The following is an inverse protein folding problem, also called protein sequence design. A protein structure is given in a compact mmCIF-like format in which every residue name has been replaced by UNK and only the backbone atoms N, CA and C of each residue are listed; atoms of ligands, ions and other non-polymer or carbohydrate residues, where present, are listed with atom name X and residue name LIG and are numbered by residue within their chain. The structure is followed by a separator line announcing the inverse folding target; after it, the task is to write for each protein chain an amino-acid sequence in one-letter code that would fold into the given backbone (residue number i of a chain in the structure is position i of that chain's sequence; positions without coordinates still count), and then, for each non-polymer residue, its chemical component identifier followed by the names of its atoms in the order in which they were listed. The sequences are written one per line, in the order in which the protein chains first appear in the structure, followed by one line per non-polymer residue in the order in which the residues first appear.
data_IF_816314940777
#
_entry.id   IF_816314940777
#
_cell.length_a   1.000
_cell.length_b   1.000
_cell.length_c   1.000
_cell.angle_alpha   90.00
_cell.angle_beta   90.00
_cell.angle_gamma   90.00
#
_symmetry.space_group_name_H-M   'P 1'
#
loop_
_entity.id
_entity.type
_entity.pdbx_description
1 polymer ?
#
# COMPACT_ATOMS: atom_id res chain seq x y z
N UNK A 1 -1.12 9.55 -18.96
CA UNK A 1 -2.47 9.55 -18.42
C UNK A 1 -3.07 10.55 -18.59
N UNK A 2 -4.35 10.48 -18.04
CA UNK A 2 -5.22 11.60 -17.81
C UNK A 2 -6.03 10.78 -16.82
N UNK A 3 -6.66 11.15 -16.02
CA UNK A 3 -7.01 10.38 -14.89
C UNK A 3 -8.55 11.41 -14.82
N UNK A 4 -10.12 10.83 -14.60
CA UNK A 4 -11.02 11.52 -13.98
C UNK A 4 -11.57 11.25 -12.35
N UNK A 5 -11.21 12.01 -11.62
CA UNK A 5 -11.86 11.64 -10.23
C UNK A 5 -13.44 11.42 -10.41
N UNK A 6 -13.78 10.20 -10.09
CA UNK A 6 -14.90 9.85 -9.63
C UNK A 6 -15.60 10.72 -8.28
N UNK A 7 -14.64 10.36 -7.28
CA UNK A 7 -14.99 10.74 -5.97
C UNK A 7 -14.60 9.96 -4.85
N UNK A 8 -15.06 10.60 -3.44
CA UNK A 8 -15.16 9.40 -2.53
C UNK A 8 -16.15 7.91 -2.05
N UNK A 9 -15.30 7.51 -1.82
CA UNK A 9 -16.01 5.73 -2.10
C UNK A 9 -16.72 5.80 -0.48
N UNK A 10 -15.67 5.54 0.52
CA UNK A 10 -15.76 5.03 1.93
C UNK A 10 -15.13 6.16 2.90
N UNK A 11 -15.74 6.28 3.94
CA UNK A 11 -14.60 6.86 5.81
C UNK A 11 -14.60 6.04 6.71
N UNK A 12 -13.69 5.94 7.08
CA UNK A 12 -13.91 5.14 8.12
C UNK A 12 -14.83 5.76 9.65
N UNK A 13 -15.72 5.56 9.57
CA UNK A 13 -16.46 6.82 10.91
C UNK A 13 -17.40 5.63 11.55
N UNK A 14 -16.92 4.96 11.97
CA UNK A 14 -17.24 3.94 13.19
C UNK A 14 -18.37 3.48 12.60
N UNK A 15 -18.98 3.37 11.65
CA UNK A 15 -20.40 2.41 11.35
C UNK A 15 -19.86 0.74 11.68
N UNK A 16 -18.57 0.29 11.65
CA UNK A 16 -18.46 -1.15 11.68
C UNK A 16 -17.75 -1.95 12.86
N UNK A 17 -17.55 -0.70 13.70
CA UNK A 17 -17.32 -0.83 14.90
C UNK A 17 -15.96 0.28 15.50
N UNK A 18 -15.54 0.09 16.92
CA UNK A 18 -14.55 0.85 17.27
C UNK A 18 -13.37 0.94 16.86
N UNK A 19 -12.67 -0.03 15.99
CA UNK A 19 -11.52 -0.95 15.39
C UNK A 19 -11.52 0.24 14.21
N UNK A 20 -12.24 0.82 13.51
CA UNK A 20 -12.43 1.32 12.09
C UNK A 20 -13.43 2.88 12.35
N UNK A 21 -12.73 3.91 13.14
CA UNK A 21 -13.26 5.15 13.74
C UNK A 21 -12.00 6.31 13.05
N UNK A 22 -10.96 6.32 12.59
CA UNK A 22 -10.19 7.79 12.01
C UNK A 22 -9.73 7.27 10.46
N UNK A 23 -9.59 5.83 10.17
CA UNK A 23 -9.00 6.09 9.05
C UNK A 23 -9.37 4.95 8.14
N UNK A 24 -9.37 5.17 6.54
CA UNK A 24 -9.21 3.55 5.51
C UNK A 24 -8.14 3.99 5.01
N UNK A 25 -7.27 3.15 4.97
CA UNK A 25 -5.76 3.79 4.40
C UNK A 25 -5.58 1.93 3.26
N UNK A 26 -4.77 2.42 2.45
CA UNK A 26 -3.78 1.85 1.43
C UNK A 26 -4.91 0.89 0.64
N UNK A 27 -6.24 1.79 -0.19
CA UNK A 27 -7.06 0.27 -0.83
C UNK A 27 -6.30 -0.53 -1.77
N UNK A 28 -6.61 -1.43 -1.62
CA UNK A 28 -6.27 -2.57 -1.92
C UNK A 28 -7.52 -3.35 -3.19
N UNK A 29 -7.32 -3.07 -3.77
CA UNK A 29 -8.44 -3.98 -4.89
C UNK A 29 -8.21 -5.48 -5.03
N UNK A 30 -8.96 -6.19 -5.06
CA UNK A 30 -8.80 -7.64 -5.78
C UNK A 30 -10.49 -7.63 -6.96
N UNK A 31 -10.52 -7.91 -7.71
CA UNK A 31 -11.58 -8.32 -8.42
C UNK A 31 -12.12 -9.76 -8.12
N UNK A 32 -13.50 -10.12 -7.33
CA UNK A 32 -13.44 -11.22 -7.00
C UNK A 32 -14.99 -12.04 -8.09
N UNK A 33 -15.37 -11.05 -8.13
CA UNK A 33 -16.67 -11.57 -9.35
C UNK A 33 -16.73 -10.61 -10.46
N UNK A 34 -17.42 -10.89 -11.65
CA UNK A 34 -17.61 -10.10 -12.59
C UNK A 34 -18.55 -8.45 -12.62
N UNK A 35 -18.74 -8.91 -11.22
CA UNK A 35 -19.85 -7.75 -10.66
C UNK A 35 -19.58 -7.27 -9.40
N UNK A 36 -18.06 -7.77 -8.48
CA UNK A 36 -18.20 -7.35 -7.23
C UNK A 36 -16.14 -7.23 -7.45
N UNK A 37 -15.95 -6.02 -6.70
CA UNK A 37 -14.72 -5.42 -6.82
C UNK A 37 -14.31 -5.80 -4.74
N UNK A 38 -13.91 -6.55 -4.05
CA UNK A 38 -13.20 -6.48 -2.74
C UNK A 38 -12.15 -4.80 -2.70
N UNK A 39 -12.39 -4.59 -2.13
CA UNK A 39 -11.09 -3.48 -1.91
C UNK A 39 -10.94 -3.28 -0.20
N UNK A 40 -9.59 -4.08 -0.38
CA UNK A 40 -8.62 -4.51 1.04
C UNK A 40 -8.54 -2.64 1.48
N UNK A 41 -8.43 -2.89 2.60
CA UNK A 41 -8.35 -1.49 3.67
C UNK A 41 -7.48 -1.91 5.11
N UNK A 42 -6.28 -1.04 5.36
CA UNK A 42 -6.71 -1.13 6.87
C UNK A 42 -7.02 0.09 7.68
N UNK A 43 -8.08 -0.56 8.53
CA UNK A 43 -9.00 0.66 9.41
C UNK A 43 -8.29 1.02 10.48
N UNK A 44 -8.41 2.19 11.02
CA UNK A 44 -7.37 2.86 11.91
C UNK A 44 -8.71 3.21 13.39
N UNK A 45 -8.76 2.70 14.68
CA UNK A 45 -9.18 2.89 15.42
C UNK A 45 -8.90 4.53 16.27
N UNK A 46 -9.42 4.90 17.40
CA UNK A 46 -9.39 6.27 17.38
C UNK A 46 -7.50 6.76 18.15
N UNK A 47 -6.50 5.49 18.13
CA UNK A 47 -5.90 5.51 18.96
C UNK A 47 -4.89 5.95 17.61
N UNK A 48 -5.27 5.28 16.47
CA UNK A 48 -4.79 5.04 15.20
C UNK A 48 -4.09 3.68 14.69
N UNK A 49 -4.34 3.24 15.62
CA UNK A 49 -4.00 1.34 15.46
C UNK A 49 -4.48 0.51 14.56
N UNK A 50 -3.88 0.29 13.70
CA UNK A 50 -4.24 -0.23 11.92
C UNK A 50 -4.59 -1.64 12.13
N UNK A 51 -5.80 -2.27 11.83
CA UNK A 51 -6.22 -3.81 11.40
C UNK A 51 -6.83 -3.87 9.99
N UNK A 52 -6.99 -4.97 9.55
CA UNK A 52 -6.85 -5.64 8.23
C UNK A 52 -8.68 -5.51 8.09
N UNK A 53 -9.17 -4.83 6.81
CA UNK A 53 -10.43 -5.22 6.88
C UNK A 53 -10.79 -4.83 5.31
N UNK A 54 -12.33 -5.08 4.79
CA UNK A 54 -12.26 -4.70 3.54
C UNK A 54 -13.65 -3.63 3.23
N UNK A 55 -13.73 -3.45 1.95
CA UNK A 55 -15.35 -2.87 1.45
C UNK A 55 -15.44 -3.63 0.01
N UNK A 56 -16.27 -4.11 -0.70
CA UNK A 56 -16.65 -4.36 -1.95
C UNK A 56 -17.81 -3.34 -2.01
N UNK A 57 -17.70 -3.49 -3.17
CA UNK A 57 -17.80 -2.24 -4.10
C UNK A 57 -18.44 -3.12 -5.71
N UNK A 58 -19.47 -2.28 -5.87
CA UNK A 58 -19.63 -2.77 -7.85
C UNK A 58 -18.54 -2.89 -8.68
N UNK A 59 -18.13 -3.45 -9.31
CA UNK A 59 -17.39 -3.37 -10.88
C UNK A 59 -17.55 -2.46 -11.64
N UNK A 60 -18.93 -2.31 -12.02
CA UNK A 60 -19.10 -0.82 -12.54
C UNK A 60 -19.28 0.67 -12.67
N UNK A 61 -19.64 0.43 -11.22
CA UNK A 61 -19.93 1.65 -10.01
C UNK A 61 -19.19 1.30 -9.40
N UNK A 62 -17.83 1.65 -8.73
CA UNK A 62 -16.99 1.48 -7.41
C UNK A 62 -17.63 2.42 -6.25
N UNK A 63 -18.30 3.21 -6.60
CA UNK A 63 -19.18 4.05 -5.27
C UNK A 63 -20.49 3.46 -4.54
N UNK A 64 -21.09 2.65 -5.51
CA UNK A 64 -21.78 1.82 -4.87
C UNK A 64 -21.27 0.46 -3.59
N UNK A 65 -21.11 0.85 -2.26
CA UNK A 65 -20.79 -0.37 -1.42
C UNK A 65 -21.71 -1.31 -1.55
N UNK A 66 -21.26 -2.38 -1.71
CA UNK A 66 -22.16 -3.63 -1.81
C UNK A 66 -21.97 -4.28 -0.42
N UNK A 67 -21.11 -4.16 0.61
CA UNK A 67 -20.65 -4.72 1.72
C UNK A 67 -19.24 -4.00 2.38
N UNK A 68 -19.29 -3.95 3.66
CA UNK A 68 -17.90 -3.65 4.11
C UNK A 68 -17.63 -5.08 5.53
N UNK A 69 -16.55 -5.08 5.86
CA UNK A 69 -16.33 -5.92 6.71
C UNK A 69 -16.28 -5.74 8.21
N UNK A 70 -17.12 -6.83 8.93
CA UNK A 70 -18.09 -6.53 10.35
C UNK A 70 -16.77 -6.62 11.26
N UNK A 71 -15.81 -7.13 11.17
CA UNK A 71 -14.52 -7.04 12.05
C UNK A 71 -13.58 -7.42 11.21
N UNK A 72 -12.15 -7.45 12.07
CA UNK A 72 -11.37 -7.56 11.64
C UNK A 72 -10.88 -8.91 10.89
N UNK A 73 -10.04 -8.50 9.73
CA UNK A 73 -9.83 -10.11 8.60
C UNK A 73 -8.21 -10.17 9.28
N UNK A 74 -7.44 -9.44 9.75
CA UNK A 74 -6.35 -9.63 10.06
C UNK A 74 -6.00 -8.56 11.68
N UNK A 75 -5.88 -9.12 12.45
CA UNK A 75 -5.90 -8.31 14.11
C UNK A 75 -4.23 -7.53 13.87
N UNK A 76 -4.48 -7.05 15.03
CA UNK A 76 -2.68 -6.61 15.87
C UNK A 76 -2.01 -8.03 16.24
N UNK A 77 -0.74 -8.05 16.04
CA UNK A 77 -0.01 -9.23 16.35
C UNK A 77 0.15 -9.28 18.06
N UNK A 78 0.52 -10.61 18.62
CA UNK A 78 0.92 -10.76 20.07
C UNK A 78 1.86 -9.60 20.82
N UNK A 79 1.60 -9.55 22.33
CA UNK A 79 2.60 -8.52 22.48
C UNK A 79 3.77 -9.12 22.64
N UNK A 80 4.98 -8.24 22.05
CA UNK A 80 6.51 -7.98 21.74
C UNK A 80 6.74 -8.54 20.30
N UNK A 81 5.61 -9.00 19.39
CA UNK A 81 5.62 -8.99 17.91
C UNK A 81 5.91 -7.62 17.38
N UNK A 82 6.20 -7.37 16.19
CA UNK A 82 6.66 -6.37 15.47
C UNK A 82 5.40 -5.72 15.10
N UNK A 83 4.31 -6.32 14.71
CA UNK A 83 3.51 -5.78 14.53
C UNK A 83 1.97 -5.61 15.56
N UNK A 84 2.35 -5.82 16.92
CA UNK A 84 2.01 -5.56 18.34
C UNK A 84 1.25 -3.95 18.15
N UNK A 85 1.36 -2.95 17.86
CA UNK A 85 0.81 -1.79 17.46
C UNK A 85 0.31 -1.13 16.08
N UNK A 86 -0.26 -2.45 15.66
CA UNK A 86 -0.56 -1.92 14.09
C UNK A 86 -0.05 -2.86 13.40
N UNK A 87 -1.52 -2.94 12.27
CA UNK A 87 -0.92 -3.88 10.74
C UNK A 87 -1.52 -2.58 9.70
N UNK A 88 -0.62 -2.24 8.82
CA UNK A 88 -1.15 -1.97 7.22
C UNK A 88 -0.79 -2.59 6.26
N UNK A 89 -1.49 -3.08 5.56
CA UNK A 89 -1.72 -4.51 4.58
C UNK A 89 -1.34 -3.56 3.63
N UNK A 90 -0.21 -3.97 2.41
CA UNK A 90 0.08 -3.46 1.20
C UNK A 90 0.55 -4.57 0.08
N UNK A 91 -0.30 -5.80 0.14
CA UNK A 91 -0.11 -6.29 -1.05
C UNK A 91 -1.32 -7.58 -0.72
N UNK A 92 -1.92 -8.07 -1.84
CA UNK A 92 -2.64 -9.25 -1.48
C UNK A 92 -2.36 -9.94 -2.94
N UNK A 93 -2.20 -11.49 -3.03
CA UNK A 93 -2.14 -12.40 -4.10
C UNK A 93 -2.27 -13.30 -3.80
N UNK A 94 -3.24 -13.73 -5.20
CA UNK A 94 -3.78 -15.15 -5.35
C UNK A 94 -2.86 -15.94 -6.17
N UNK A 95 -2.53 -17.19 -5.16
CA UNK A 95 -1.46 -18.48 -5.92
C UNK A 95 -2.15 -19.07 -6.92
N UNK A 96 -1.51 -20.19 -7.63
CA UNK A 96 -1.91 -20.93 -8.46
C UNK A 96 -3.33 -21.78 -7.56
N UNK A 97 -2.47 -22.06 -6.41
CA UNK A 97 -3.23 -23.06 -5.52
C UNK A 97 -4.24 -22.93 -4.87
N UNK A 98 -5.03 -21.65 -5.45
CA UNK A 98 -6.30 -20.83 -4.90
C UNK A 98 -6.19 -20.32 -3.82
N UNK A 99 -4.97 -20.21 -2.74
CA UNK A 99 -5.18 -19.59 -1.79
C UNK A 99 -4.36 -18.18 -1.94
N UNK A 100 -4.94 -17.56 -0.78
CA UNK A 100 -4.66 -15.76 -0.96
C UNK A 100 -3.01 -15.78 -0.01
N UNK A 101 -2.42 -14.62 -0.22
CA UNK A 101 -1.21 -14.42 0.28
C UNK A 101 -1.64 -12.58 0.84
N UNK A 102 -1.74 -12.16 1.68
CA UNK A 102 -1.31 -10.92 2.73
C UNK A 102 -0.39 -10.15 3.02
N UNK A 103 0.59 -9.65 1.84
CA UNK A 103 1.58 -9.09 2.46
C UNK A 103 1.11 -7.32 3.56
N UNK A 104 1.76 -7.41 4.78
CA UNK A 104 1.52 -6.19 5.52
C UNK A 104 2.45 -6.03 6.24
N UNK A 105 2.63 -4.68 6.81
CA UNK A 105 3.47 -3.86 7.54
C UNK A 105 3.26 -4.22 8.81
N UNK A 106 3.86 -4.09 9.92
CA UNK A 106 3.48 -4.11 11.31
C UNK A 106 4.73 -2.93 12.05
N UNK A 107 4.14 -2.17 13.05
CA UNK A 107 4.73 -1.42 13.72
C UNK A 107 4.93 -1.60 14.98
N UNK A 108 6.65 -1.36 14.69
CA UNK A 108 7.43 -1.40 16.03
C UNK A 108 7.72 0.25 17.02
N UNK A 109 6.93 0.51 17.61
CA UNK A 109 7.54 1.95 18.23
C UNK A 109 8.65 2.07 18.80
N UNK A 110 9.70 2.43 19.17
CA UNK A 110 10.87 3.07 19.23
C UNK A 110 10.69 3.96 20.71
N UNK A 111 11.28 3.64 21.65
CA UNK A 111 11.94 5.26 22.91
C UNK A 111 12.46 6.36 22.51
N UNK A 112 13.82 6.02 21.39
CA UNK A 112 14.64 6.82 20.88
C UNK A 112 14.48 7.14 19.46
N UNK A 113 13.37 6.34 18.75
CA UNK A 113 13.20 6.53 16.76
C UNK A 113 11.59 6.40 17.59
N UNK A 114 11.08 7.14 16.31
CA UNK A 114 9.48 7.13 16.29
C UNK A 114 8.96 5.57 16.31
N UNK A 115 9.95 4.92 15.31
CA UNK A 115 9.13 3.55 14.87
C UNK A 115 9.86 2.60 14.08
N UNK A 116 10.15 1.69 13.95
CA UNK A 116 10.89 0.58 12.53
C UNK A 116 9.39 0.07 11.73
N UNK A 117 9.18 -0.20 10.99
CA UNK A 117 8.44 -0.60 9.66
C UNK A 117 8.82 -1.65 9.18
N UNK A 118 8.59 -3.06 9.51
CA UNK A 118 8.95 -4.53 8.91
C UNK A 118 7.89 -4.85 8.24
N UNK A 119 8.24 -6.10 7.20
CA UNK A 119 6.71 -6.70 6.89
C UNK A 119 6.44 -7.85 7.14
N UNK A 120 5.52 -8.28 7.31
CA UNK A 120 4.99 -9.63 7.75
C UNK A 120 4.32 -10.23 6.29
N UNK A 121 3.66 -11.46 6.63
CA UNK A 121 3.06 -12.02 6.11
C UNK A 121 1.77 -12.95 6.34
N UNK A 122 0.90 -13.05 5.83
CA UNK A 122 -0.64 -13.73 6.75
C UNK A 122 -1.01 -14.88 5.21
N UNK A 123 -1.96 -15.21 5.38
CA UNK A 123 -2.76 -16.62 4.11
C UNK A 123 -3.86 -17.30 4.54
N UNK A 124 -4.74 -16.90 3.47
CA UNK A 124 -5.89 -17.34 3.79
C UNK A 124 -6.64 -18.38 2.64
N UNK A 125 -7.57 -18.99 3.26
CA UNK A 125 -8.02 -20.11 2.09
C UNK A 125 -9.36 -19.36 1.44
N UNK A 126 -9.77 -18.65 2.37
CA UNK A 126 -11.15 -17.74 1.86
C UNK A 126 -11.21 -16.47 1.37
N UNK A 127 -10.37 -15.77 1.80
CA UNK A 127 -9.95 -14.33 1.24
C UNK A 127 -10.87 -13.30 2.56
N UNK A 128 -11.57 -14.46 3.41
CA UNK A 128 -12.36 -13.53 4.77
C UNK A 128 -11.28 -13.63 5.72
N UNK A 129 -10.31 -14.32 6.09
CA UNK A 129 -9.89 -14.59 7.06
C UNK A 129 -8.50 -15.06 7.13
N UNK A 130 -7.39 -14.08 8.04
CA UNK A 130 -5.98 -14.34 7.52
C UNK A 130 -5.30 -14.78 8.86
N UNK A 131 -4.30 -16.12 8.21
CA UNK A 131 -3.48 -16.12 9.30
C UNK A 131 -1.86 -15.70 9.37
N UNK A 132 -1.68 -15.17 9.88
CA UNK A 132 -0.11 -15.03 10.38
C UNK A 132 0.80 -16.31 9.82
N UNK A 133 1.84 -15.99 9.05
CA UNK A 133 2.68 -17.56 8.47
C UNK A 133 3.69 -17.47 9.40
N UNK A 134 3.77 -16.25 9.95
CA UNK A 134 4.95 -16.53 11.40
C UNK A 134 5.14 -15.15 12.42
N UNK A 135 5.30 -15.17 13.82
CA UNK A 135 5.56 -14.21 14.45
C UNK A 135 6.79 -13.31 14.28
N UNK A 136 7.61 -13.59 13.34
CA UNK A 136 8.60 -12.51 12.69
C UNK A 136 8.45 -11.77 11.30
N UNK A 137 9.16 -11.28 11.32
CA UNK A 137 8.97 -10.10 9.73
C UNK A 137 9.45 -11.72 9.10
N UNK A 138 8.98 -11.25 7.60
CA UNK A 138 9.44 -12.07 7.03
C UNK A 138 10.77 -11.06 5.79
N UNK A 139 10.27 -10.03 6.52
CA UNK A 139 11.79 -8.98 5.73
C UNK A 139 12.15 -8.50 6.89
N UNK A 140 12.66 -9.13 7.70
CA UNK A 140 13.72 -8.76 8.47
C UNK A 140 14.84 -7.26 8.36
N UNK A 141 15.52 -6.43 9.55
CA UNK A 141 16.27 -5.60 9.02
C UNK A 141 17.77 -6.34 8.68
N UNK A 142 18.11 -5.68 7.79
CA UNK A 142 19.75 -5.76 7.66
C UNK A 142 20.46 -4.38 7.60
N UNK A 143 21.55 -4.46 7.30
CA UNK A 143 23.03 -3.46 8.01
C UNK A 143 22.73 -2.60 7.41
N UNK A 144 22.37 -2.65 5.95
CA UNK A 144 21.83 -1.17 4.73
C UNK A 144 20.17 -0.70 5.02
N UNK A 145 19.50 -1.76 5.63
CA UNK A 145 17.56 -1.16 5.58
C UNK A 145 17.88 -1.94 6.94
N UNK A 146 17.84 -1.09 8.24
CA UNK A 146 17.83 -1.37 8.88
C UNK A 146 16.77 -0.54 9.83
N UNK A 147 16.00 -0.03 9.74
CA UNK A 147 14.65 0.53 10.13
C UNK A 147 13.49 0.27 9.60
N UNK A 148 14.12 0.36 8.33
CA UNK A 148 12.07 0.00 7.12
C UNK A 148 12.67 -1.29 6.12
N UNK A 149 11.74 -2.10 6.09
CA UNK A 149 11.77 -2.87 5.14
C UNK A 149 10.48 -3.27 4.87
N UNK A 150 10.05 -2.10 4.61
CA UNK A 150 7.83 -1.93 4.73
C UNK A 150 7.06 -1.81 2.90
N UNK A 151 6.11 -1.98 3.53
CA UNK A 151 5.36 -1.66 2.25
C UNK A 151 5.64 -2.05 0.66
N UNK A 152 5.56 -3.60 1.47
CA UNK A 152 5.62 -4.91 0.43
C UNK A 152 4.63 -4.78 -0.92
N UNK A 153 5.13 -4.36 -2.25
CA UNK A 153 4.15 -5.06 -3.13
C UNK A 153 4.75 -6.04 -3.82
N UNK A 154 4.07 -7.11 -3.66
CA UNK A 154 4.26 -8.29 -4.56
C UNK A 154 3.48 -9.34 -5.60
N UNK A 155 4.29 -9.02 -6.46
CA UNK A 155 3.66 -10.18 -7.99
C UNK A 155 4.43 -11.27 -8.02
N UNK A 156 3.47 -12.35 -8.08
CA UNK A 156 3.97 -13.75 -8.47
C UNK A 156 3.99 -13.95 -10.52
N UNK A 157 5.17 -14.40 -10.57
CA UNK A 157 5.33 -14.24 -12.45
C UNK A 157 6.14 -15.90 -12.80
N UNK A 158 5.95 -16.79 -13.44
CA UNK A 158 6.57 -17.07 -13.87
C UNK A 158 7.52 -18.22 -13.30
N UNK A 159 6.59 -18.64 -11.72
CA UNK A 159 7.80 -19.47 -10.98
C UNK A 159 8.49 -18.45 -9.66
N UNK A 160 8.27 -17.32 -9.63
CA UNK A 160 9.01 -16.25 -8.85
C UNK A 160 8.43 -15.67 -7.88
N UNK A 161 8.47 -14.89 -7.10
CA UNK A 161 8.13 -13.89 -5.93
C UNK A 161 8.82 -12.63 -6.57
N UNK A 162 8.24 -11.72 -7.60
CA UNK A 162 9.00 -10.50 -7.12
C UNK A 162 8.14 -9.83 -6.33
N UNK A 163 9.38 -8.68 -5.39
CA UNK A 163 8.70 -7.84 -4.06
C UNK A 163 9.51 -6.74 -4.61
N UNK A 164 8.78 -5.65 -4.55
CA UNK A 164 9.06 -4.12 -4.75
C UNK A 164 8.41 -3.60 -3.26
N UNK A 165 9.53 -2.83 -2.97
CA UNK A 165 9.20 -2.83 -1.23
C UNK A 165 10.22 -1.66 -0.31
N UNK A 166 9.27 -0.79 0.23
CA UNK A 166 10.04 0.86 0.75
C UNK A 166 11.29 0.31 1.47
N UNK A 167 12.56 0.50 1.63
CA UNK A 167 13.64 0.72 2.11
C UNK A 167 14.24 1.58 2.85
N UNK A 168 15.04 1.42 3.80
CA UNK A 168 15.96 2.43 4.72
C UNK A 168 16.14 2.44 5.98
N UNK A 169 17.38 3.50 6.02
CA UNK A 169 18.28 3.22 7.44
C UNK A 169 18.29 4.88 7.64
N UNK A 170 17.62 5.98 7.22
CA UNK A 170 18.14 7.15 7.96
C UNK A 170 16.85 7.87 8.10
N UNK A 171 16.96 9.05 9.37
CA UNK A 171 16.03 9.76 9.72
C UNK A 171 16.64 10.85 9.21
N UNK A 172 16.07 12.25 8.67
CA UNK A 172 15.82 13.76 8.42
C UNK A 172 15.30 14.69 9.71
N UNK A 173 15.93 15.21 9.96
CA UNK A 173 15.12 16.34 10.21
C UNK A 173 14.32 17.40 9.52
N UNK A 174 13.04 17.97 9.57
CA UNK A 174 12.27 18.23 8.89
C UNK A 174 11.19 19.29 9.56
N UNK A 175 11.82 20.81 10.38
CA UNK A 175 10.81 21.39 10.83
C UNK A 175 10.86 21.12 12.49
N UNK A 176 11.96 20.61 12.55
CA UNK A 176 12.22 19.57 14.29
C UNK A 176 11.31 18.52 14.24
N UNK A 177 10.78 18.34 13.53
CA UNK A 177 10.30 16.79 13.48
C UNK A 177 10.99 15.76 12.57
N UNK A 178 11.00 14.25 13.43
CA UNK A 178 12.02 13.41 12.50
C UNK A 178 11.59 12.78 11.59
N UNK A 179 11.86 13.02 10.45
CA UNK A 179 11.10 12.31 8.93
C UNK A 179 12.42 11.06 8.12
N UNK A 180 11.41 10.30 7.92
CA UNK A 180 12.12 8.98 7.76
C UNK A 180 12.65 8.97 6.23
N UNK A 181 13.77 8.82 6.07
CA UNK A 181 14.13 8.38 4.27
C UNK A 181 13.81 7.35 4.33
N UNK A 182 13.37 7.20 2.62
CA UNK A 182 12.96 6.05 1.93
C UNK A 182 13.55 6.01 0.59
N UNK A 183 14.05 4.69 -0.10
CA UNK A 183 14.21 4.28 -1.39
C UNK A 183 12.68 3.19 -1.90
N UNK A 184 12.41 3.34 -3.25
CA UNK A 184 12.03 1.88 -3.64
C UNK A 184 12.84 0.39 -3.63
N UNK A 185 13.10 -0.41 -3.37
CA UNK A 185 14.33 -1.42 -3.35
C UNK A 185 13.43 -2.67 -4.34
N UNK A 186 14.01 -3.71 -4.77
CA UNK A 186 13.24 -4.85 -5.59
C UNK A 186 14.10 -5.80 -4.65
N UNK A 187 13.62 -7.64 -4.67
CA UNK A 187 13.99 -8.35 -3.93
C UNK A 187 13.34 -9.79 -5.26
N UNK A 188 13.85 -10.39 -4.95
CA UNK A 188 13.41 -11.92 -5.56
C UNK A 188 13.25 -13.12 -4.78
N UNK A 189 12.07 -14.12 -4.63
CA UNK A 189 11.97 -15.40 -3.84
C UNK A 189 11.52 -16.41 -4.71
N UNK A 190 11.64 -17.68 -4.21
CA UNK A 190 11.23 -18.94 -5.05
C UNK A 190 9.67 -19.41 -4.00
N UNK A 191 9.63 -18.64 -2.68
CA UNK A 191 8.33 -19.33 -1.68
C UNK A 191 7.93 -17.87 -1.10
N UNK A 192 8.48 -16.88 -1.49
CA UNK A 192 7.59 -15.30 -1.26
C UNK A 192 7.57 -15.37 0.62
N UNK A 193 8.25 -16.37 0.99
CA UNK A 193 8.37 -15.87 2.47
C UNK A 193 10.54 -15.68 3.10
N UNK A 194 11.16 -16.24 1.78
CA UNK A 194 12.56 -15.69 2.74
C UNK A 194 12.76 -15.18 1.66
N UNK A 195 13.63 -13.84 1.73
CA UNK A 195 14.14 -12.99 0.93
C UNK A 195 15.50 -12.85 1.27
N UNK A 196 16.14 -11.67 0.29
CA UNK A 196 17.79 -11.50 0.35
C UNK A 196 17.75 -10.18 1.91
N UNK A 197 18.87 -10.00 1.99
CA UNK A 197 19.20 -8.75 3.10
C UNK A 197 19.33 -8.09 2.37
N UNK A 198 19.68 -7.93 1.35
CA UNK A 198 19.49 -5.96 0.41
C UNK A 198 19.16 -6.20 -0.89
N UNK A 199 17.59 -5.08 -0.81
CA UNK A 199 17.52 -4.84 -2.35
C UNK A 199 18.01 -4.04 -2.89
N UNK A 200 17.82 -4.55 -4.32
CA UNK A 200 18.35 -3.26 -5.35
C UNK A 200 17.72 -1.78 -5.33
N UNK A 201 18.31 -0.77 -5.38
CA UNK A 201 17.41 0.54 -5.45
C UNK A 201 16.87 0.19 -6.88
N UNK A 202 15.52 0.98 -6.89
CA UNK A 202 14.64 0.59 -8.08
C UNK A 202 14.43 2.02 -8.43
N UNK A 203 13.32 2.72 -7.02
CA UNK A 203 13.16 4.36 -7.55
C UNK A 203 13.83 4.53 -5.88
N UNK A 204 14.64 6.32 -6.46
CA UNK A 204 15.34 6.81 -5.33
C UNK A 204 15.42 8.10 -5.83
N UNK A 205 15.62 9.48 -4.64
CA UNK A 205 14.72 10.70 -4.74
C UNK A 205 15.68 11.66 -5.39
N UNK A 206 14.97 12.26 -6.38
CA UNK A 206 15.45 12.63 -7.03
C UNK A 206 15.99 14.20 -7.51
N UNK A 207 15.51 15.09 -5.93
CA UNK A 207 15.85 16.25 -5.16
C UNK A 207 15.32 15.85 -3.79
N UNK A 208 15.96 17.00 -3.55
CA UNK A 208 16.20 17.82 -2.30
C UNK A 208 14.74 17.90 -1.75
N UNK A 209 13.22 18.13 -2.32
CA UNK A 209 12.43 18.33 -1.96
C UNK A 209 11.49 17.39 -1.47
N UNK A 210 12.09 15.58 -1.95
CA UNK A 210 11.59 14.80 -1.61
C UNK A 210 12.38 13.90 -0.49
N UNK A 211 12.24 13.12 0.47
CA UNK A 211 12.58 12.59 1.20
C UNK A 211 12.24 11.22 1.51
N UNK A 212 11.36 10.47 0.49
CA UNK A 212 10.88 9.25 0.49
C UNK A 212 9.37 8.85 -0.24
N UNK A 213 9.46 7.47 -0.39
CA UNK A 213 8.29 6.86 -0.87
C UNK A 213 6.88 6.14 -0.25
N UNK A 214 6.11 5.80 -0.55
CA UNK A 214 4.33 5.29 -0.24
C UNK A 214 4.01 4.81 -0.68
N UNK A 215 3.55 2.96 -0.26
CA UNK A 215 3.31 1.88 -1.15
C UNK A 215 3.54 2.10 -2.74
N UNK A 216 4.53 1.32 -3.50
CA UNK A 216 4.42 0.74 -4.72
C UNK A 216 3.45 -0.25 -4.94
N UNK A 217 3.20 -0.19 -6.69
CA UNK A 217 1.61 -0.71 -6.93
C UNK A 217 2.67 -1.09 -8.28
N UNK A 218 2.63 -2.30 -8.87
CA UNK A 218 3.14 -2.35 -10.07
C UNK A 218 2.48 -3.39 -11.25
N UNK A 219 2.38 -3.02 -11.77
CA UNK A 219 0.72 -3.47 -13.48
C UNK A 219 2.20 -4.42 -14.39
N UNK A 220 1.97 -5.32 -14.82
CA UNK A 220 2.91 -5.45 -16.22
C UNK A 220 1.46 -6.07 -17.16
N UNK A 221 1.83 -4.64 -18.63
CA UNK A 221 1.01 -4.64 -19.81
C UNK A 221 2.39 -5.02 -20.90
N UNK A 222 1.79 -6.40 -21.12
CA UNK A 222 2.32 -7.50 -22.50
C UNK A 222 3.94 -7.15 -21.77
N UNK A 223 4.68 -6.11 -22.30
CA UNK A 223 6.30 -6.46 -21.98
C UNK A 223 6.94 -5.15 -21.08
N UNK A 224 5.64 -4.55 -20.65
CA UNK A 224 6.37 -2.98 -19.89
C UNK A 224 5.45 -3.28 -18.34
N UNK A 225 6.53 -3.00 -17.17
CA UNK A 225 6.16 -2.83 -16.17
C UNK A 225 5.64 -1.25 -15.50
N UNK A 226 4.83 -0.95 -15.44
CA UNK A 226 4.63 0.16 -14.66
C UNK A 226 4.10 0.28 -13.16
N UNK A 227 5.25 1.29 -12.67
CA UNK A 227 4.80 1.47 -11.12
C UNK A 227 4.18 2.66 -11.09
N UNK A 228 3.20 2.64 -10.20
CA UNK A 228 2.19 4.08 -9.38
C UNK A 228 3.08 3.78 -8.15
N UNK A 229 3.49 4.89 -7.71
CA UNK A 229 3.87 5.32 -5.47
C UNK A 229 3.59 6.36 -5.61
N UNK A 230 4.01 6.59 -4.31
CA UNK A 230 3.48 8.07 -3.48
C UNK A 230 4.66 8.68 -3.35
N UNK A 231 4.76 9.85 -3.19
CA UNK A 231 5.95 10.72 -3.17
C UNK A 231 5.56 11.78 -1.83
N UNK A 232 6.36 11.17 -1.04
CA UNK A 232 7.17 12.54 0.21
C UNK A 232 7.29 13.93 -0.36
N UNK A 233 7.18 14.56 -0.41
CA UNK A 233 7.62 16.20 -0.25
C UNK A 233 7.59 16.79 1.12
N UNK A 234 8.63 17.63 1.54
CA UNK A 234 9.29 17.95 2.58
C UNK A 234 7.92 18.81 3.04
N UNK A 235 7.33 19.85 1.91
CA UNK A 235 6.88 20.82 2.22
C UNK A 235 4.93 20.79 1.53
N UNK A 236 5.04 19.48 1.35
CA UNK A 236 4.08 19.21 0.78
C UNK A 236 2.85 18.02 1.37
N UNK A 237 1.51 17.80 1.20
CA UNK A 237 1.50 16.03 1.40
C UNK A 237 1.63 15.59 0.21
N UNK A 238 1.46 14.34 0.26
CA UNK A 238 2.11 13.48 -0.91
C UNK A 238 1.56 13.08 -2.00
N UNK A 239 1.78 12.93 -3.01
CA UNK A 239 1.71 13.33 -4.29
C UNK A 239 2.25 11.54 -4.92
N UNK A 240 1.24 11.48 -6.22
CA UNK A 240 1.54 10.49 -6.89
C UNK A 240 2.83 10.14 -7.98
N UNK A 241 3.30 9.47 -7.89
CA UNK A 241 4.51 9.40 -9.12
C UNK A 241 3.91 8.52 -9.84
N UNK A 242 4.84 8.17 -10.89
CA UNK A 242 4.53 7.24 -11.96
C UNK A 242 6.08 6.42 -12.61
N UNK A 243 6.46 5.46 -13.12
CA UNK A 243 7.75 4.54 -13.48
C UNK A 243 7.30 3.59 -14.71
N UNK A 244 8.34 3.47 -15.39
CA UNK A 244 8.43 2.33 -16.17
C UNK A 244 9.72 1.54 -16.19
N UNK A 245 9.42 0.35 -16.87
CA UNK A 245 10.72 -0.78 -17.01
C UNK A 245 10.05 -1.69 -17.97
N UNK A 246 11.27 -2.16 -18.34
CA UNK A 246 10.73 -3.28 -19.11
C UNK A 246 11.22 -4.92 -18.33
N UNK A 247 12.26 -4.93 -17.47
CA UNK A 247 12.41 -5.88 -16.78
C UNK A 247 11.88 -5.61 -15.33
N UNK A 248 11.43 -4.60 -14.54
CA UNK A 248 10.55 -4.82 -13.29
C UNK A 248 12.00 -4.09 -12.36
N UNK A 249 13.00 -4.32 -12.95
CA UNK A 249 14.52 -3.95 -11.80
C UNK A 249 15.27 -2.75 -12.40
N UNK A 250 15.33 -2.05 -13.16
CA UNK A 250 15.35 -0.75 -14.21
C UNK A 250 14.47 0.31 -14.63
N UNK A 251 14.29 1.22 -13.87
CA UNK A 251 13.00 2.02 -13.90
C UNK A 251 13.60 3.67 -14.21
N UNK A 252 12.28 3.65 -15.27
CA UNK A 252 12.50 5.30 -15.68
C UNK A 252 11.53 6.25 -15.08
N UNK A 253 11.52 7.13 -14.01
CA UNK A 253 10.60 8.11 -13.28
C UNK A 253 10.03 8.83 -14.44
N UNK A 254 8.45 8.80 -14.77
CA UNK A 254 7.84 9.87 -15.73
C UNK A 254 6.45 10.09 -14.92
N UNK A 255 7.00 10.81 -13.31
CA UNK A 255 6.25 11.67 -12.61
C UNK A 255 5.31 12.65 -13.33
N UNK A 256 5.70 13.52 -14.23
CA UNK A 256 5.29 14.36 -14.77
C UNK A 256 3.73 13.52 -15.78
N UNK A 257 3.97 12.15 -16.25
CA UNK A 257 2.98 11.80 -16.79
C UNK A 257 1.89 10.94 -16.06
N UNK A 258 2.29 10.65 -15.08
CA UNK A 258 0.83 10.18 -14.15
C UNK A 258 -0.54 10.89 -14.17
N UNK A 259 -0.83 12.23 -14.77
CA UNK A 259 -2.44 12.25 -14.89
C UNK A 259 -3.28 13.06 -13.87
N UNK A 260 -2.70 12.94 -12.71
CA UNK A 260 -3.74 13.43 -11.81
C UNK A 260 -3.23 13.86 -10.20
N UNK A 261 -3.78 15.15 -9.72
CA UNK A 261 -2.91 15.65 -8.55
C UNK A 261 -4.49 15.87 -7.66
N UNK A 262 -4.03 16.55 -6.69
CA UNK A 262 -4.90 17.09 -5.49
C UNK A 262 -5.91 17.70 -6.14
N UNK A 263 -7.22 17.93 -5.55
CA UNK A 263 -8.46 19.07 -5.70
C UNK A 263 -8.04 19.45 -5.21
N UNK A 264 -8.90 20.93 -5.81
CA UNK A 264 -9.29 21.92 -5.40
C UNK A 264 -9.54 22.34 -4.06
N UNK A 265 -10.56 21.72 -3.69
CA UNK A 265 -11.22 21.31 -2.69
C UNK A 265 -11.70 19.81 -2.23
N UNK A 266 -11.81 19.89 -0.85
CA UNK A 266 -12.67 18.22 -0.46
C UNK A 266 -11.57 17.36 0.22
N UNK A 267 -12.22 16.25 0.10
CA UNK A 267 -11.43 14.43 0.42
C UNK A 267 -10.20 14.40 0.67
N UNK A 268 -9.71 14.96 -0.80
CA UNK A 268 -8.81 14.82 -1.31
C UNK A 268 -7.78 16.17 -1.85
N UNK A 269 -7.32 17.29 -1.29
CA UNK A 269 -7.25 18.28 -1.18
C UNK A 269 -5.98 18.55 -1.48
N UNK A 270 -5.67 18.07 -0.33
CA UNK A 270 -3.85 18.40 0.44
C UNK A 270 -3.13 17.54 0.25
N UNK A 271 -3.89 15.86 0.07
CA UNK A 271 -2.73 15.00 -0.46
C UNK A 271 -3.43 13.89 -1.44
N UNK A 272 -2.54 13.57 -2.09
CA UNK A 272 -3.70 12.23 -2.97
C UNK A 272 -1.82 10.71 -2.32
N UNK A 273 -2.61 9.85 -2.32
CA UNK A 273 -1.65 8.78 -1.33
C UNK A 273 -2.06 7.09 -1.80
N UNK A 274 -0.90 6.73 -2.10
CA UNK A 274 -1.48 4.66 -1.51
C UNK A 274 -2.43 4.37 -2.79
N UNK A 275 -2.27 4.57 -4.17
CA UNK A 275 -3.12 4.36 -5.61
C UNK A 275 -2.56 3.09 -5.64
N UNK A 276 -3.79 2.12 -5.98
CA UNK A 276 -3.61 1.10 -6.44
C UNK A 276 -4.36 0.68 -8.04
N UNK A 277 -4.37 0.34 -8.96
CA UNK A 277 -4.83 0.32 -10.21
C UNK A 277 -5.31 -0.88 -10.25
N UNK A 278 -6.42 -1.17 -11.34
CA UNK A 278 -7.09 -2.03 -11.29
C UNK A 278 -7.80 -2.38 -12.67
N UNK A 279 -7.49 -3.19 -13.98
CA UNK A 279 -8.06 -3.20 -15.64
C UNK A 279 -9.71 -3.82 -15.25
N UNK A 280 -11.13 -3.60 -15.45
CA UNK A 280 -11.93 -4.37 -15.22
C UNK A 280 -12.66 -3.85 -16.50
N UNK A 281 -13.07 -4.89 -16.90
CA UNK A 281 -13.73 -4.98 -18.14
C UNK A 281 -12.81 -4.35 -19.18
N UNK A 282 -13.77 -3.28 -19.58
CA UNK A 282 -13.53 -2.14 -20.56
C UNK A 282 -12.79 -0.68 -19.77
N UNK A 283 -12.80 -0.74 -18.67
CA UNK A 283 -11.90 0.50 -17.56
C UNK A 283 -11.29 0.14 -17.02
N UNK A 284 -10.56 0.92 -16.80
CA UNK A 284 -9.31 1.24 -15.43
C UNK A 284 -9.55 1.77 -14.47
N UNK A 285 -9.01 1.65 -13.43
CA UNK A 285 -9.92 2.30 -12.42
C UNK A 285 -8.37 2.67 -11.80
N UNK A 286 -8.55 3.62 -10.58
CA UNK A 286 -7.50 4.37 -10.09
C UNK A 286 -7.79 4.60 -8.33
N UNK A 287 -7.72 3.46 -7.14
CA UNK A 287 -8.05 3.77 -5.71
C UNK A 287 -6.88 3.97 -5.27
N UNK A 288 -7.33 5.38 -4.47
CA UNK A 288 -6.18 6.12 -4.01
C UNK A 288 -7.12 6.70 -2.19
N UNK A 289 -5.87 6.95 -1.34
CA UNK A 289 -6.52 7.78 -0.31
C UNK A 289 -6.76 9.20 -0.05
N UNK A 290 -6.93 10.25 0.08
CA UNK A 290 -6.87 11.14 0.60
C UNK A 290 -6.66 11.70 1.45
N UNK A 291 -6.80 13.25 1.96
CA UNK A 291 -6.38 14.14 3.43
C UNK A 291 -5.87 13.08 4.46
N UNK A 292 -4.77 13.44 4.83
CA UNK A 292 -4.23 12.79 6.32
C UNK A 292 -3.69 11.16 6.52
N UNK A 293 -3.41 10.51 5.31
CA UNK A 293 -3.06 9.43 4.96
C UNK A 293 -4.41 8.67 4.93
N UNK A 294 -5.32 8.84 4.44
CA UNK A 294 -6.88 8.07 4.52
C UNK A 294 -8.13 8.43 5.62
N UNK A 295 -7.84 9.63 6.64
CA UNK A 295 -8.22 10.38 7.27
C UNK A 295 -9.95 10.47 7.04
N UNK A 296 -9.91 11.04 5.74
CA UNK A 296 -10.92 11.58 4.90
C UNK A 296 -11.02 10.82 4.26
N UNK A 297 -11.07 9.13 4.07
CA UNK A 297 -11.06 7.70 3.50
C UNK A 297 -10.40 7.75 2.51
N UNK A 298 -11.34 6.69 1.24
CA UNK A 298 -10.36 6.22 -0.19
C UNK A 298 -11.03 6.58 -1.34
N UNK A 299 -11.07 6.80 -2.48
CA UNK A 299 -11.83 6.76 -3.42
C UNK A 299 -11.17 6.63 -4.29
N UNK A 300 -11.95 7.09 -5.63
CA UNK A 300 -10.67 6.54 -6.78
C UNK A 300 -11.35 7.35 -8.76
N UNK A 301 -10.64 7.40 -9.13
CA UNK A 301 -10.50 7.86 -10.37
C UNK A 301 -10.30 6.43 -11.94
N UNK A 302 -10.70 7.19 -12.83
CA UNK A 302 -10.97 6.49 -14.38
C UNK A 302 -10.26 6.54 -15.16
N UNK A 303 -9.64 6.34 -15.64
CA UNK A 303 -8.57 5.89 -17.10
C UNK A 303 -9.45 6.95 -18.10
N UNK A 304 -8.97 8.35 -18.62
CA UNK A 304 -9.82 8.58 -19.71
C UNK A 304 -9.41 7.44 -21.02
N UNK A 305 -10.40 7.13 -21.82
CA UNK A 305 -9.47 6.86 -23.11
C UNK A 305 -9.09 7.79 -23.88
#
# INVERSE_FOLDING_TARGET
MKWIKKGLIYVADGSVGTWATSHAMVPTPEQLSEDVIRVYLTFCDQQGIGRVGYVDVNAENPKEILNVSKQPILDIGEPGTFDENGVLQTSIISLPNGKKRLYYVGFELGTKIRYRLLSGLAMSDDGETFQRIQKTPILERSHDELYFRCAPFVKYEDGIFKLWYVAGSHWTLLDGKEMPVYTINYLESLDGIHWGNKGRVCIDIANDEEHGFGRPFVLKKENLYQMFYSIRVKHLGYRLGYAESSDGIHWTRKDHEIGIDVSASGWDSQMICYSAVMSVKDKVYMFYNGNEFGKTGFGYAELER
#
